data_IF_525801081905
#
_entry.id   IF_525801081905
#
_cell.length_a   1.000
_cell.length_b   1.000
_cell.length_c   1.000
_cell.angle_alpha   90.00
_cell.angle_beta   90.00
_cell.angle_gamma   90.00
#
_symmetry.space_group_name_H-M   'P 1'
#
loop_
_entity.id
_entity.type
_entity.pdbx_description
1 polymer ?
#
# COMPACT_ATOMS: atom_id res chain seq x y z
N UNK A 1 -17.87 -17.79 -59.21
CA UNK A 1 -17.32 -16.71 -58.36
C UNK A 1 -17.67 -15.85 -57.66
N UNK A 2 -19.26 -15.75 -57.54
CA UNK A 2 -19.43 -14.79 -56.61
C UNK A 2 -19.93 -15.26 -55.15
N UNK A 3 -20.05 -16.90 -55.18
CA UNK A 3 -20.05 -17.35 -53.53
C UNK A 3 -19.11 -17.27 -53.04
N UNK A 4 -17.85 -17.94 -53.40
CA UNK A 4 -16.52 -17.54 -52.50
C UNK A 4 -16.03 -16.05 -51.93
N UNK A 5 -16.65 -14.86 -52.90
CA UNK A 5 -16.33 -13.78 -52.47
C UNK A 5 -17.22 -13.43 -51.09
N UNK A 6 -18.41 -13.90 -51.21
CA UNK A 6 -19.60 -13.42 -50.31
C UNK A 6 -19.00 -13.90 -49.01
N UNK A 7 -18.64 -15.24 -48.85
CA UNK A 7 -17.63 -15.68 -47.46
C UNK A 7 -16.70 -15.21 -47.37
N UNK A 8 -15.93 -15.36 -47.99
CA UNK A 8 -14.82 -14.17 -47.35
C UNK A 8 -14.86 -12.99 -46.87
N UNK A 9 -15.39 -12.11 -47.18
CA UNK A 9 -16.27 -10.82 -46.72
C UNK A 9 -17.08 -11.11 -45.40
N UNK A 10 -17.87 -12.28 -45.72
CA UNK A 10 -18.75 -12.39 -44.34
C UNK A 10 -17.69 -12.85 -43.14
N UNK A 11 -16.31 -13.72 -43.39
CA UNK A 11 -15.67 -14.14 -42.41
C UNK A 11 -14.68 -13.01 -41.77
N UNK A 12 -14.63 -11.75 -42.78
CA UNK A 12 -13.52 -10.70 -42.77
C UNK A 12 -14.47 -9.93 -41.90
N UNK A 13 -15.70 -9.39 -42.33
CA UNK A 13 -16.50 -8.89 -41.20
C UNK A 13 -16.62 -9.62 -39.58
N UNK A 14 -16.50 -10.51 -39.68
CA UNK A 14 -16.78 -11.70 -38.45
C UNK A 14 -15.28 -11.66 -36.77
N UNK A 15 -14.18 -11.78 -38.09
CA UNK A 15 -12.83 -11.47 -37.05
C UNK A 15 -13.10 -9.80 -36.99
N UNK A 16 -13.33 -8.90 -37.79
CA UNK A 16 -13.36 -7.65 -37.31
C UNK A 16 -14.46 -7.41 -36.02
N UNK A 17 -15.42 -7.68 -36.25
CA UNK A 17 -16.52 -7.71 -34.84
C UNK A 17 -15.65 -8.34 -33.68
N UNK A 18 -15.73 -9.49 -33.90
CA UNK A 18 -14.58 -10.64 -32.40
C UNK A 18 -13.29 -9.53 -31.99
N UNK A 19 -12.71 -8.62 -33.00
CA UNK A 19 -11.46 -7.72 -32.65
C UNK A 19 -12.07 -6.58 -31.76
N UNK A 20 -13.05 -5.93 -32.20
CA UNK A 20 -13.63 -4.87 -31.66
C UNK A 20 -14.27 -5.34 -30.08
N UNK A 21 -14.77 -6.18 -30.25
CA UNK A 21 -15.63 -6.81 -28.72
C UNK A 21 -14.46 -6.99 -28.06
N UNK A 22 -13.52 -8.05 -28.24
CA UNK A 22 -12.03 -8.45 -27.42
C UNK A 22 -11.68 -6.59 -27.16
N UNK A 23 -11.14 -5.92 -27.65
CA UNK A 23 -10.54 -4.70 -27.23
C UNK A 23 -11.39 -3.63 -26.70
N UNK A 24 -13.02 -3.66 -26.50
CA UNK A 24 -13.76 -3.35 -25.78
C UNK A 24 -13.79 -4.03 -24.33
N UNK A 25 -13.90 -5.05 -24.48
CA UNK A 25 -13.86 -6.18 -23.55
C UNK A 25 -12.60 -5.87 -22.41
N UNK A 26 -11.14 -5.78 -22.75
CA UNK A 26 -9.75 -5.26 -22.50
C UNK A 26 -10.02 -3.66 -21.31
N UNK A 27 -10.51 -3.31 -22.22
CA UNK A 27 -10.67 -1.20 -21.85
C UNK A 27 -11.69 -1.54 -20.64
N UNK A 28 -12.78 -2.15 -20.63
CA UNK A 28 -13.87 -2.55 -19.82
C UNK A 28 -13.17 -3.25 -18.44
N UNK A 29 -12.49 -4.16 -18.43
CA UNK A 29 -11.69 -4.86 -17.68
C UNK A 29 -10.72 -3.93 -16.90
N UNK A 30 -9.52 -3.58 -17.84
CA UNK A 30 -8.51 -2.53 -17.27
C UNK A 30 -9.50 -1.02 -16.64
N UNK A 31 -10.37 -0.49 -17.37
CA UNK A 31 -11.13 0.00 -16.46
C UNK A 31 -11.68 -0.10 -14.80
N UNK A 32 -12.31 -1.52 -14.76
CA UNK A 32 -12.57 -2.07 -13.49
C UNK A 32 -11.55 -2.22 -12.76
N UNK A 33 -10.38 -3.15 -13.37
CA UNK A 33 -9.12 -3.29 -12.30
C UNK A 33 -8.38 -1.71 -11.54
N UNK A 34 -8.69 -0.66 -12.34
CA UNK A 34 -8.01 0.51 -11.92
C UNK A 34 -9.09 1.21 -11.00
N UNK A 35 -10.42 0.72 -11.26
CA UNK A 35 -11.16 1.11 -10.40
C UNK A 35 -11.33 0.91 -8.82
N UNK A 36 -11.34 -0.42 -8.89
CA UNK A 36 -11.36 -1.09 -7.64
C UNK A 36 -9.74 -1.07 -6.95
N UNK A 37 -8.48 -0.67 -7.74
CA UNK A 37 -7.21 -0.43 -7.21
C UNK A 37 -7.76 1.07 -6.66
N UNK A 38 -8.08 1.84 -7.10
CA UNK A 38 -8.36 4.03 -6.41
C UNK A 38 -9.67 2.95 -5.07
N UNK A 39 -10.24 2.51 -5.34
CA UNK A 39 -11.37 2.16 -3.86
C UNK A 39 -10.70 1.60 -2.59
N UNK A 40 -9.76 0.42 -3.06
CA UNK A 40 -8.66 -0.01 -2.11
C UNK A 40 -7.57 0.54 -1.40
N UNK A 41 -7.06 1.74 -2.43
CA UNK A 41 -5.93 2.84 -1.76
C UNK A 41 -7.05 3.94 -1.25
N UNK A 42 -7.91 4.51 -1.31
CA UNK A 42 -8.59 5.27 -0.64
C UNK A 42 -9.12 4.69 0.86
N UNK A 43 -9.61 3.30 0.75
CA UNK A 43 -10.13 2.57 1.77
C UNK A 43 -8.52 2.05 3.54
N UNK A 44 -8.01 2.10 2.11
CA UNK A 44 -6.18 1.48 3.07
C UNK A 44 -5.49 2.80 3.67
N UNK A 45 -5.55 3.87 3.67
CA UNK A 45 -4.91 5.47 2.91
C UNK A 45 -5.43 5.65 4.79
N UNK A 46 -6.73 5.13 5.36
CA UNK A 46 -6.84 5.34 6.52
C UNK A 46 -6.33 4.07 7.70
N UNK A 47 -5.56 3.24 6.98
CA UNK A 47 -4.81 2.22 7.97
C UNK A 47 -3.10 2.53 7.90
N UNK A 48 -2.70 1.97 9.28
CA UNK A 48 -1.15 1.68 9.26
C UNK A 48 -1.13 0.77 10.05
N UNK A 49 -0.06 0.36 9.46
CA UNK A 49 0.81 -0.85 10.09
C UNK A 49 2.05 -0.64 11.10
N UNK A 50 1.88 -1.40 12.48
CA UNK A 50 3.12 -1.20 13.29
C UNK A 50 3.44 -2.64 13.52
N UNK A 51 4.80 -2.35 13.42
CA UNK A 51 5.74 -3.69 13.23
C UNK A 51 6.66 -3.64 14.44
N UNK A 52 7.00 -5.10 14.72
CA UNK A 52 7.75 -4.88 15.98
C UNK A 52 7.52 -5.00 17.86
N UNK A 53 5.92 -4.69 17.83
CA UNK A 53 5.08 -4.74 18.76
C UNK A 53 4.87 -6.72 19.64
N UNK A 54 5.19 -6.72 20.71
CA UNK A 54 5.44 -7.99 21.06
C UNK A 54 3.92 -8.30 21.54
N UNK A 55 3.48 -9.92 21.40
CA UNK A 55 2.57 -10.49 20.94
C UNK A 55 1.99 -10.99 22.43
N UNK A 56 0.79 -10.62 23.06
CA UNK A 56 0.10 -11.63 24.16
C UNK A 56 -0.70 -12.21 24.23
N UNK A 57 -1.00 -13.57 24.64
CA UNK A 57 -2.28 -14.15 24.77
C UNK A 57 -3.67 -13.27 25.15
N UNK A 58 -4.82 -13.19 24.10
CA UNK A 58 -5.93 -12.28 24.93
C UNK A 58 -5.67 -10.59 24.60
N UNK A 59 -4.74 -10.56 24.05
CA UNK A 59 -4.37 -9.11 23.81
C UNK A 59 -5.64 -8.49 23.48
N UNK A 60 -5.43 -7.24 23.88
CA UNK A 60 -6.61 -5.85 23.55
C UNK A 60 -5.69 -4.90 22.23
N UNK A 61 -5.49 -5.21 21.54
CA UNK A 61 -4.93 -4.54 20.37
C UNK A 61 -5.22 -2.93 20.41
N UNK A 62 -5.66 -2.31 20.95
CA UNK A 62 -6.82 -1.24 21.14
C UNK A 62 -5.71 -0.36 22.08
N UNK A 63 -5.84 -1.09 23.38
CA UNK A 63 -4.95 -0.93 24.70
C UNK A 63 -3.61 -0.97 24.03
N UNK A 64 -3.05 -1.64 23.52
CA UNK A 64 -1.77 -2.11 23.16
C UNK A 64 -1.46 -0.79 22.10
N UNK A 65 -2.11 -0.41 21.23
CA UNK A 65 -1.68 0.49 20.33
C UNK A 65 -1.83 1.66 21.14
N UNK A 66 -2.79 2.43 22.01
CA UNK A 66 -2.42 3.53 22.62
C UNK A 66 -1.48 3.24 23.47
N UNK A 67 -0.91 2.09 24.21
CA UNK A 67 0.13 2.44 25.15
C UNK A 67 1.36 2.38 24.56
N UNK A 68 1.39 2.18 23.27
CA UNK A 68 2.71 1.97 22.51
C UNK A 68 3.20 3.55 21.73
N UNK A 69 1.62 3.88 21.60
CA UNK A 69 1.32 5.82 21.22
C UNK A 69 2.13 6.43 22.32
N UNK A 70 1.55 6.54 23.26
CA UNK A 70 2.14 7.13 24.37
C UNK A 70 3.36 7.16 24.88
N UNK A 71 4.02 5.49 24.70
CA UNK A 71 5.51 5.37 25.37
C UNK A 71 6.66 5.55 24.42
N UNK A 72 6.11 5.29 23.18
CA UNK A 72 7.33 5.36 22.18
C UNK A 72 7.16 6.42 21.20
N UNK A 73 5.96 7.88 21.03
CA UNK A 73 5.86 8.39 20.23
C UNK A 73 5.30 9.67 20.79
N UNK A 74 5.05 9.50 22.96
CA UNK A 74 4.92 10.28 23.28
C UNK A 74 3.43 11.36 22.55
N UNK A 75 2.09 10.59 22.31
CA UNK A 75 1.25 10.53 22.02
C UNK A 75 0.21 10.32 22.96
N UNK A 76 -1.20 11.27 23.38
CA UNK A 76 -1.81 10.84 24.53
C UNK A 76 -2.92 10.67 24.02
N UNK A 77 -3.80 9.73 24.72
CA UNK A 77 -5.02 9.19 24.09
C UNK A 77 -5.75 10.75 23.97
N UNK A 78 -6.75 10.90 22.76
CA UNK A 78 -7.59 11.69 22.30
C UNK A 78 -6.99 12.84 21.20
N UNK A 79 -5.25 13.11 21.50
CA UNK A 79 -4.89 13.75 19.81
C UNK A 79 -4.68 12.88 18.69
N UNK A 80 -5.00 11.83 19.08
CA UNK A 80 -5.19 10.61 17.60
C UNK A 80 -6.44 9.72 17.69
N UNK A 81 -6.99 9.69 17.29
CA UNK A 81 -8.06 8.82 17.08
C UNK A 81 -8.58 7.47 16.34
N UNK A 82 -8.07 6.66 16.95
CA UNK A 82 -8.18 5.03 16.53
C UNK A 82 -9.05 4.38 16.61
N UNK A 83 -9.71 3.73 15.71
CA UNK A 83 -10.82 3.24 15.60
C UNK A 83 -10.64 2.16 16.33
N UNK A 84 -9.80 0.91 15.90
CA UNK A 84 -10.07 -0.04 15.44
C UNK A 84 -8.61 -0.63 15.59
N UNK A 85 -7.64 -1.82 16.05
CA UNK A 85 -6.83 -2.46 15.55
C UNK A 85 -6.60 -4.12 15.31
N UNK A 86 -6.26 -4.42 15.00
CA UNK A 86 -6.11 -6.21 15.02
C UNK A 86 -4.95 -6.29 14.33
N UNK A 87 -4.22 -7.63 15.36
CA UNK A 87 -2.96 -8.35 14.65
C UNK A 87 -3.52 -8.54 12.47
N UNK A 88 -2.71 -8.77 11.97
CA UNK A 88 -2.87 -9.61 10.45
C UNK A 88 -2.21 -10.49 10.45
N UNK A 89 -2.70 -11.49 9.68
CA UNK A 89 -2.36 -12.92 9.68
C UNK A 89 -2.53 -14.00 10.94
N UNK A 90 -2.24 -14.99 10.61
CA UNK A 90 -2.89 -15.92 11.64
C UNK A 90 -1.28 -16.35 12.49
N UNK A 91 -1.48 -16.25 13.78
CA UNK A 91 -0.65 -16.52 14.77
C UNK A 91 -0.36 -18.41 14.50
N UNK A 92 1.13 -17.95 14.16
CA UNK A 92 2.12 -19.45 14.14
C UNK A 92 2.73 -19.76 15.75
N UNK A 93 1.87 -21.25 15.53
CA UNK A 93 2.25 -21.66 17.33
C UNK A 93 3.93 -22.21 17.43
N UNK A 94 4.60 -22.17 16.53
CA UNK A 94 6.05 -22.83 16.60
C UNK A 94 7.30 -21.78 15.74
N UNK A 95 8.26 -21.10 16.43
CA UNK A 95 9.37 -20.58 15.65
C UNK A 95 9.14 -19.59 15.19
N UNK A 96 8.26 -18.45 14.91
CA UNK A 96 7.87 -16.88 14.83
C UNK A 96 9.02 -16.06 15.71
N UNK A 97 10.36 -15.76 15.42
CA UNK A 97 10.67 -14.78 16.30
C UNK A 97 10.32 -13.31 16.07
N UNK A 98 9.53 -13.18 14.57
CA UNK A 98 8.89 -11.73 14.60
C UNK A 98 7.38 -11.47 15.39
N UNK A 99 6.65 -10.84 15.86
CA UNK A 99 5.51 -10.08 16.16
C UNK A 99 4.97 -10.00 15.04
N UNK A 100 3.24 -10.50 15.06
CA UNK A 100 2.73 -9.68 13.65
C UNK A 100 2.47 -8.72 13.57
N UNK A 101 2.18 -7.97 12.69
CA UNK A 101 1.77 -6.33 12.68
C UNK A 101 0.46 -6.55 12.96
N UNK A 102 0.27 -5.22 14.05
CA UNK A 102 -0.99 -4.48 14.21
C UNK A 102 -1.37 -3.50 13.46
N UNK A 103 -2.73 -3.70 12.24
CA UNK A 103 -3.27 -2.81 11.43
C UNK A 103 -4.39 -2.38 12.19
N UNK A 104 -3.70 -0.58 12.24
CA UNK A 104 -4.95 0.41 13.03
C UNK A 104 -5.25 1.02 11.89
N UNK A 105 -6.95 1.33 12.35
CA UNK A 105 -7.39 2.03 11.25
C UNK A 105 -7.88 3.20 12.13
N UNK A 106 -7.32 4.39 11.41
CA UNK A 106 -7.32 5.85 12.20
C UNK A 106 -8.84 6.23 11.46
N UNK A 107 -9.80 6.88 12.44
CA UNK A 107 -10.72 7.68 12.50
C UNK A 107 -10.84 8.82 11.07
N UNK A 108 -9.87 9.51 11.26
CA UNK A 108 -9.41 10.50 10.35
C UNK A 108 -8.14 10.48 9.36
N UNK A 109 -8.06 10.56 8.18
CA UNK A 109 -6.96 10.37 7.37
C UNK A 109 -5.61 11.02 7.36
N UNK A 110 -5.81 11.98 8.18
CA UNK A 110 -4.97 13.03 8.43
C UNK A 110 -3.97 12.59 9.82
N UNK A 111 -4.33 12.18 10.32
CA UNK A 111 -4.26 11.14 11.78
C UNK A 111 -3.35 10.30 11.55
N UNK A 112 -3.15 9.67 10.17
CA UNK A 112 -2.34 8.62 9.72
C UNK A 112 -1.02 9.38 9.09
N UNK A 113 -0.90 10.14 8.54
CA UNK A 113 -0.15 11.00 8.03
C UNK A 113 0.90 11.94 9.46
N UNK A 114 0.05 12.74 10.28
CA UNK A 114 1.08 12.68 11.22
C UNK A 114 1.55 12.09 12.26
N UNK A 115 0.91 10.80 12.37
CA UNK A 115 1.76 9.55 12.81
C UNK A 115 2.61 8.94 12.29
N UNK A 116 2.76 8.67 10.91
CA UNK A 116 4.09 8.56 9.96
C UNK A 116 4.83 9.65 10.17
N UNK A 117 4.32 10.53 10.18
CA UNK A 117 5.74 11.84 10.49
C UNK A 117 6.23 12.21 11.85
N UNK A 118 5.63 11.24 12.77
CA UNK A 118 6.14 10.95 13.87
C UNK A 118 7.19 9.74 13.98
N UNK A 119 7.15 9.44 12.91
CA UNK A 119 8.04 7.87 12.69
C UNK A 119 9.50 7.97 12.62
N UNK A 120 10.13 9.25 12.63
CA UNK A 120 11.43 9.60 12.92
C UNK A 120 11.91 9.37 14.68
N UNK A 121 10.78 9.22 15.44
CA UNK A 121 11.39 9.06 16.79
C UNK A 121 11.48 7.54 17.44
N UNK A 122 11.04 6.71 16.23
CA UNK A 122 11.48 5.51 16.23
C UNK A 122 12.54 4.80 16.02
N UNK A 123 13.61 5.99 15.54
CA UNK A 123 15.01 5.30 15.02
C UNK A 123 15.40 4.77 16.11
N UNK A 124 16.36 4.00 15.83
CA UNK A 124 17.03 2.86 16.73
C UNK A 124 15.95 2.11 17.71
N UNK A 125 15.19 1.69 17.68
CA UNK A 125 14.34 0.90 18.22
C UNK A 125 13.73 -0.40 17.32
N UNK A 126 13.57 -1.09 18.03
CA UNK A 126 12.81 -2.91 17.16
C UNK A 126 11.43 -2.06 16.80
N UNK A 127 10.67 -0.98 16.57
CA UNK A 127 9.32 -0.54 16.16
C UNK A 127 9.50 -0.10 14.60
N UNK A 128 8.53 -0.05 13.97
CA UNK A 128 8.73 0.73 12.65
C UNK A 128 7.15 0.82 12.45
N UNK A 129 6.81 1.82 11.66
CA UNK A 129 5.81 2.64 11.18
C UNK A 129 5.47 2.50 9.72
N UNK A 130 4.29 1.09 8.84
CA UNK A 130 4.35 1.63 8.00
C UNK A 130 2.75 2.09 7.49
N UNK A 131 2.90 2.21 5.79
CA UNK A 131 1.70 2.25 5.13
C UNK A 131 1.13 1.02 4.83
N UNK A 132 -0.24 1.16 4.80
CA UNK A 132 -1.01 -0.25 4.01
C UNK A 132 -0.88 0.02 2.46
N UNK A 133 -0.39 -0.86 2.25
CA UNK A 133 -0.43 -0.72 0.40
C UNK A 133 -0.81 -2.01 0.30
N UNK A 134 -1.81 -1.70 -1.14
CA UNK A 134 -1.77 -2.79 -1.61
C UNK A 134 -0.59 -3.72 -2.23
N UNK A 135 -0.67 -5.16 -2.71
CA UNK A 135 1.10 -5.26 -3.27
C UNK A 135 1.34 -4.77 -4.31
N UNK A 136 0.40 -4.75 -5.15
CA UNK A 136 0.74 -4.04 -6.91
C UNK A 136 1.29 -2.69 -6.57
N UNK A 137 1.12 -1.96 -5.54
CA UNK A 137 1.63 -0.41 -5.25
C UNK A 137 2.82 -0.51 -4.49
N UNK A 138 3.04 -1.31 -4.05
CA UNK A 138 4.24 -2.12 -3.02
C UNK A 138 5.48 -2.08 -4.33
N UNK A 139 5.14 -3.49 -4.72
CA UNK A 139 6.20 -4.18 -5.88
C UNK A 139 6.16 -3.05 -7.23
N UNK A 140 5.32 -2.07 -7.28
CA UNK A 140 5.55 -0.94 -8.39
C UNK A 140 6.43 -0.11 -7.63
N UNK A 141 6.43 0.24 -6.62
CA UNK A 141 7.32 1.01 -5.73
C UNK A 141 8.82 0.49 -5.48
N UNK A 142 8.98 -0.97 -5.78
CA UNK A 142 10.14 -1.43 -5.10
C UNK A 142 10.90 -1.46 -6.45
N UNK A 143 10.26 -1.83 -7.88
CA UNK A 143 10.96 -1.16 -9.14
C UNK A 143 10.95 -0.23 -9.45
N UNK A 144 10.66 1.22 -8.72
CA UNK A 144 11.09 2.29 -9.03
C UNK A 144 12.45 2.77 -8.07
N UNK A 145 12.05 2.19 -6.75
CA UNK A 145 13.51 2.36 -5.70
C UNK A 145 14.84 2.17 -6.21
N UNK A 146 14.94 1.89 -7.55
CA UNK A 146 16.49 1.89 -7.65
C UNK A 146 16.71 3.31 -7.99
N UNK A 147 15.57 3.03 -9.15
CA UNK A 147 15.65 4.73 -9.75
C UNK A 147 15.74 6.02 -9.05
N UNK A 148 15.04 5.76 -8.11
CA UNK A 148 15.06 6.71 -7.11
C UNK A 148 16.12 7.06 -6.43
N UNK A 149 16.47 6.09 -5.60
CA UNK A 149 18.25 5.72 -5.15
C UNK A 149 19.21 6.89 -6.23
N UNK A 150 19.25 6.20 -7.63
CA UNK A 150 20.38 6.97 -8.33
C UNK A 150 19.77 8.29 -8.46
N UNK A 151 18.75 9.15 -8.98
CA UNK A 151 18.72 10.26 -8.68
C UNK A 151 18.89 10.79 -7.66
N UNK A 152 18.55 10.50 -6.87
CA UNK A 152 18.72 11.08 -5.11
C UNK A 152 19.96 11.09 -4.74
N UNK A 153 21.12 10.29 -5.63
CA UNK A 153 22.62 10.28 -5.33
C UNK A 153 22.87 11.37 -5.84
N UNK A 154 22.60 12.02 -7.60
CA UNK A 154 23.09 12.53 -8.08
C UNK A 154 22.33 14.12 -8.04
N UNK A 155 21.01 14.00 -6.94
CA UNK A 155 20.85 16.09 -7.70
C UNK A 155 20.66 15.54 -6.11
N UNK A 156 20.49 14.94 -5.11
CA UNK A 156 20.09 14.59 -3.34
C UNK A 156 20.92 16.55 -3.06
N UNK A 157 20.44 17.18 -1.72
CA UNK A 157 21.10 17.94 -1.52
C UNK A 157 22.21 17.64 -0.47
N UNK A 158 22.89 16.87 -0.85
CA UNK A 158 24.23 16.51 -0.26
C UNK A 158 25.20 16.76 -1.72
N UNK A 159 24.51 16.82 -3.06
CA UNK A 159 25.40 17.08 -4.05
C UNK A 159 24.73 18.52 -4.60
N UNK A 160 24.41 18.74 -4.26
CA UNK A 160 23.52 20.07 -4.92
C UNK A 160 24.58 21.41 -4.83
N UNK A 161 25.01 21.29 -3.22
CA UNK A 161 26.20 22.28 -3.04
C UNK A 161 27.18 21.85 -4.10
N UNK A 162 27.71 21.33 -4.62
CA UNK A 162 28.77 21.33 -5.25
C UNK A 162 29.42 21.17 -7.02
N UNK A 163 28.05 22.29 -7.13
CA UNK A 163 27.61 22.68 -8.85
C UNK A 163 27.49 24.30 -8.64
N UNK A 164 27.95 24.98 -7.70
CA UNK A 164 27.56 26.56 -7.82
C UNK A 164 28.93 27.36 -7.51
N UNK A 165 30.11 26.79 -7.89
CA UNK A 165 31.04 27.67 -8.43
C UNK A 165 31.58 27.79 -9.66
#
# INVERSE_FOLDING_TARGET
MGLLKCRVDNIKSSSYYNCAVQNITHERVLLLENKTLELDVRQRESFILIAGVDECENENCFNTVHEFLRRSLNIDRGEISVLRANRVGRRTSTNNTRPRLIRVMMSHPGDGDDLMNSARRLAGTNFSLLRDYRKEISDASKQLWPKFKEARAKHGPRNAQQHSE
#
